data_IF_996316212744
#
_entry.id   IF_996316212744
#
_cell.length_a   1.000
_cell.length_b   1.000
_cell.length_c   1.000
_cell.angle_alpha   90.00
_cell.angle_beta   90.00
_cell.angle_gamma   90.00
#
_symmetry.space_group_name_H-M   'P 1'
#
loop_
_entity.id
_entity.type
_entity.pdbx_description
1 polymer ?
#
# COMPACT_ATOMS: atom_id res chain seq x y z
N UNK A 1 -20.43 -4.16 -0.23
CA UNK A 1 -19.27 -3.48 -1.15
C UNK A 1 -19.21 -1.89 -0.62
N UNK A 2 -18.27 -1.27 -0.64
CA UNK A 2 -17.80 0.23 -0.46
C UNK A 2 -18.98 1.42 -0.58
N UNK A 3 -19.42 0.94 -1.30
CA UNK A 3 -20.51 2.71 -2.07
C UNK A 3 -18.79 3.13 -2.93
N UNK A 4 -19.71 4.39 -3.32
CA UNK A 4 -19.15 5.26 -4.16
C UNK A 4 -18.20 6.25 -2.78
N UNK A 5 -17.00 5.90 -2.41
CA UNK A 5 -16.05 7.00 -2.15
C UNK A 5 -14.89 7.10 -2.49
N UNK A 6 -14.30 8.11 -2.09
CA UNK A 6 -12.61 8.92 -2.25
C UNK A 6 -12.30 9.46 -1.11
N UNK A 7 -10.75 8.82 -1.10
CA UNK A 7 -10.09 8.98 -0.07
C UNK A 7 -9.91 7.44 0.97
N UNK A 8 -9.77 7.56 1.95
CA UNK A 8 -8.98 6.43 2.94
C UNK A 8 -11.07 5.98 3.47
N UNK A 9 -11.51 4.62 3.31
CA UNK A 9 -12.45 4.07 4.32
C UNK A 9 -11.70 3.31 5.42
N UNK A 10 -12.27 3.27 6.90
CA UNK A 10 -11.80 1.83 7.82
C UNK A 10 -12.09 0.58 7.39
N UNK A 11 -11.16 -0.20 7.82
CA UNK A 11 -11.72 -1.61 7.37
C UNK A 11 -12.91 -2.24 8.13
N UNK A 12 -13.41 -2.74 7.24
CA UNK A 12 -14.97 -3.66 7.54
C UNK A 12 -15.16 -4.66 7.10
N UNK A 13 -15.12 -6.00 7.56
CA UNK A 13 -14.51 -7.07 7.42
C UNK A 13 -15.31 -7.68 6.15
N UNK A 14 -16.90 -7.72 6.49
CA UNK A 14 -17.92 -8.01 5.09
C UNK A 14 -17.29 -7.24 4.06
N UNK A 15 -16.89 -5.83 3.49
CA UNK A 15 -16.27 -5.10 2.35
C UNK A 15 -15.23 -6.05 2.18
N UNK A 16 -14.31 -6.27 2.90
CA UNK A 16 -12.85 -6.80 2.67
C UNK A 16 -13.47 -8.32 2.10
N UNK A 17 -14.19 -9.49 2.74
CA UNK A 17 -14.62 -10.18 2.28
C UNK A 17 -15.40 -10.02 0.72
N UNK A 18 -16.25 -9.31 0.82
CA UNK A 18 -16.84 -9.57 -0.97
C UNK A 18 -15.97 -8.67 -1.51
N UNK A 19 -14.39 -7.61 -1.47
CA UNK A 19 -13.46 -7.27 -2.38
C UNK A 19 -12.65 -8.66 -2.66
N UNK A 20 -12.48 -9.78 -1.80
CA UNK A 20 -11.82 -11.04 -2.35
C UNK A 20 -12.65 -11.67 -2.77
N UNK A 21 -13.89 -12.03 -2.65
CA UNK A 21 -14.96 -13.03 -3.57
C UNK A 21 -14.55 -13.41 -4.74
N UNK A 22 -14.06 -14.77 -5.11
CA UNK A 22 -13.47 -14.71 -6.41
C UNK A 22 -14.69 -15.07 -7.48
N UNK A 23 -16.11 -14.56 -7.55
CA UNK A 23 -16.77 -14.22 -8.21
C UNK A 23 -16.76 -13.05 -8.39
N UNK A 24 -16.25 -12.32 -8.27
CA UNK A 24 -15.91 -10.53 -8.07
C UNK A 24 -14.17 -10.21 -8.80
N UNK A 25 -13.81 -11.53 -8.93
CA UNK A 25 -12.45 -10.90 -8.87
C UNK A 25 -11.69 -11.98 -10.58
N UNK A 26 -11.29 -11.64 -11.12
CA UNK A 26 -10.66 -11.75 -12.60
C UNK A 26 -9.44 -11.38 -13.08
N UNK A 27 -8.55 -12.04 -13.29
CA UNK A 27 -7.22 -11.28 -14.37
C UNK A 27 -7.69 -11.36 -15.61
N UNK A 28 -7.29 -9.93 -16.03
CA UNK A 28 -6.93 -9.10 -17.21
C UNK A 28 -6.19 -8.61 -17.64
N UNK A 29 -5.59 -8.59 -19.11
CA UNK A 29 -4.38 -8.41 -19.58
C UNK A 29 -4.38 -6.67 -19.03
N UNK A 30 -3.35 -6.02 -18.41
CA UNK A 30 -3.10 -4.65 -18.03
C UNK A 30 -3.42 -3.72 -18.77
N UNK A 31 -2.90 -3.74 -20.55
CA UNK A 31 -3.80 -2.64 -21.15
C UNK A 31 -5.14 -2.44 -21.20
N UNK A 32 -5.71 -3.32 -20.90
CA UNK A 32 -7.46 -3.47 -20.65
C UNK A 32 -8.04 -2.66 -19.62
N UNK A 33 -7.34 -3.01 -18.37
CA UNK A 33 -7.74 -2.39 -17.27
C UNK A 33 -7.43 -1.26 -17.33
N UNK A 34 -6.25 -0.44 -17.04
CA UNK A 34 -5.57 0.46 -16.95
C UNK A 34 -6.43 1.96 -17.69
N UNK A 35 -6.82 1.74 -18.74
CA UNK A 35 -8.11 2.99 -19.04
C UNK A 35 -9.77 2.75 -18.84
N UNK A 36 -9.97 1.19 -18.45
CA UNK A 36 -11.63 1.35 -17.84
C UNK A 36 -12.14 0.97 -16.62
N UNK A 37 -12.48 2.26 -15.88
CA UNK A 37 -12.66 2.58 -14.40
C UNK A 37 -13.36 1.56 -13.78
N UNK A 38 -14.10 1.03 -14.53
CA UNK A 38 -15.19 -0.19 -14.32
C UNK A 38 -14.56 -1.25 -13.66
N UNK A 39 -13.42 -1.62 -13.71
CA UNK A 39 -12.54 -2.23 -12.83
C UNK A 39 -11.62 -1.55 -11.99
N UNK A 40 -11.53 -2.50 -11.04
CA UNK A 40 -10.27 -1.68 -9.83
C UNK A 40 -8.95 -3.12 -9.85
N UNK A 41 -8.00 -2.58 -10.39
CA UNK A 41 -6.53 -3.37 -9.75
C UNK A 41 -6.30 -3.27 -8.03
N UNK A 42 -6.03 -4.11 -7.76
CA UNK A 42 -6.36 -4.52 -6.03
C UNK A 42 -4.63 -4.49 -5.96
N UNK A 43 -4.18 -3.81 -5.16
CA UNK A 43 -3.05 -3.66 -4.63
C UNK A 43 -3.12 -3.81 -2.90
N UNK A 44 -2.17 -4.84 -2.49
CA UNK A 44 -2.15 -4.61 -1.24
C UNK A 44 -1.45 -3.15 -0.66
N UNK A 45 -1.65 -2.67 0.23
CA UNK A 45 -0.19 -1.27 0.53
C UNK A 45 0.02 -1.73 1.85
N UNK A 46 1.30 -2.25 1.97
CA UNK A 46 1.84 -2.33 3.08
C UNK A 46 2.62 -1.31 3.97
N UNK A 47 2.46 -1.15 5.11
CA UNK A 47 3.04 0.76 5.75
C UNK A 47 3.72 -0.56 6.83
N UNK A 48 5.37 -0.45 6.88
CA UNK A 48 5.86 -0.97 7.73
C UNK A 48 6.05 0.16 9.03
N UNK A 49 5.62 -0.17 10.45
CA UNK A 49 5.85 0.06 11.78
C UNK A 49 6.93 -0.20 12.55
N UNK A 50 7.21 0.18 13.54
CA UNK A 50 7.89 0.18 14.53
C UNK A 50 7.39 0.81 15.92
N UNK A 51 7.37 0.87 16.67
CA UNK A 51 7.06 1.33 18.41
C UNK A 51 5.66 2.14 18.20
N UNK A 52 5.16 2.57 19.30
CA UNK A 52 3.65 3.07 19.66
C UNK A 52 3.60 3.65 20.22
N UNK A 53 2.02 4.81 20.24
CA UNK A 53 1.64 5.87 20.23
C UNK A 53 2.96 6.97 19.37
N UNK A 54 3.30 7.86 20.08
CA UNK A 54 4.12 9.52 19.61
C UNK A 54 4.99 9.22 19.44
N UNK A 55 6.03 7.59 19.73
CA UNK A 55 7.47 7.39 19.57
C UNK A 55 7.14 6.39 18.21
N UNK A 56 6.14 6.21 17.41
CA UNK A 56 6.14 5.07 16.01
C UNK A 56 6.60 5.85 15.03
N UNK A 57 7.29 5.06 14.86
CA UNK A 57 7.94 5.22 13.48
C UNK A 57 7.46 4.70 11.99
N UNK A 58 7.38 4.66 10.94
CA UNK A 58 7.16 4.52 9.54
C UNK A 58 8.15 4.74 8.67
N UNK A 59 8.40 3.27 8.12
CA UNK A 59 9.30 3.31 6.91
C UNK A 59 8.89 4.26 5.87
N UNK A 60 9.74 4.75 5.36
CA UNK A 60 9.36 5.76 3.93
C UNK A 60 10.45 5.56 3.13
N UNK A 61 10.48 6.28 1.83
CA UNK A 61 11.46 5.89 0.96
C UNK A 61 10.93 7.27 -0.09
N UNK A 62 11.91 7.54 -1.06
CA UNK A 62 11.46 8.24 -2.66
C UNK A 62 11.83 7.32 -3.81
N UNK A 63 10.20 7.47 -4.60
CA UNK A 63 10.48 6.77 -5.61
C UNK A 63 11.48 7.33 -6.52
N UNK A 64 12.41 6.51 -7.10
CA UNK A 64 13.89 6.51 -8.19
C UNK A 64 12.76 6.70 -9.30
N UNK A 65 13.29 7.33 -10.12
CA UNK A 65 13.54 7.71 -11.90
C UNK A 65 13.29 6.23 -13.12
N UNK A 66 13.22 5.04 -11.68
CA UNK A 66 12.92 3.54 -12.66
C UNK A 66 11.63 3.57 -13.41
N UNK A 67 11.20 1.83 -13.63
CA UNK A 67 9.82 1.22 -14.46
C UNK A 67 9.03 1.95 -13.13
N UNK A 68 8.20 2.34 -13.95
CA UNK A 68 6.60 2.97 -12.82
C UNK A 68 5.99 4.31 -13.90
N UNK A 69 4.97 4.72 -12.58
CA UNK A 69 4.25 5.83 -13.23
C UNK A 69 5.29 7.28 -13.19
N UNK A 70 5.91 8.12 -14.12
CA UNK A 70 6.15 8.94 -13.75
C UNK A 70 5.98 10.17 -13.11
N UNK A 71 4.85 10.50 -12.82
CA UNK A 71 4.35 11.29 -11.90
C UNK A 71 4.45 11.28 -10.40
N UNK A 72 4.45 10.02 -10.30
CA UNK A 72 5.37 9.35 -8.77
C UNK A 72 6.96 9.64 -8.42
N UNK A 73 7.65 9.89 -9.32
CA UNK A 73 8.86 10.14 -9.71
C UNK A 73 9.41 10.98 -8.93
N UNK A 74 10.06 10.98 -7.82
CA UNK A 74 10.50 11.94 -6.54
C UNK A 74 9.55 12.59 -5.25
N UNK A 75 8.41 11.69 -5.63
CA UNK A 75 7.37 11.72 -4.54
C UNK A 75 7.74 10.26 -3.53
N UNK A 76 7.35 10.93 -2.20
CA UNK A 76 8.01 9.92 -1.15
C UNK A 76 6.54 8.97 -1.18
N UNK A 77 7.08 8.01 -0.31
CA UNK A 77 5.82 6.93 -0.46
C UNK A 77 6.18 5.94 1.25
N UNK A 78 5.59 5.75 2.37
CA UNK A 78 5.00 4.97 3.18
C UNK A 78 4.41 3.44 2.90
N UNK A 79 4.17 3.20 1.37
CA UNK A 79 3.70 2.00 1.33
C UNK A 79 4.21 1.13 0.58
N UNK A 80 4.59 -0.05 0.52
CA UNK A 80 5.20 -1.13 0.06
C UNK A 80 4.54 -2.10 -0.58
N UNK A 81 4.51 -2.09 -1.91
CA UNK A 81 3.58 -3.38 -2.74
C UNK A 81 2.84 -3.16 -4.28
N UNK A 82 2.13 -3.99 -4.81
CA UNK A 82 2.09 -3.93 -6.03
C UNK A 82 0.70 -5.18 -6.50
N UNK A 83 1.22 -4.91 -8.38
CA UNK A 83 -0.20 -5.96 -8.86
C UNK A 83 0.02 -7.16 -8.03
N UNK A 84 -1.40 -7.98 -8.06
CA UNK A 84 -1.23 -9.18 -7.33
C UNK A 84 -1.28 -9.96 -9.47
N UNK A 85 -1.08 -10.84 -9.34
CA UNK A 85 -0.69 -11.38 -10.86
C UNK A 85 -1.42 -13.04 -10.74
N UNK A 86 -1.20 -12.78 -11.63
CA UNK A 86 -1.65 -14.31 -12.21
C UNK A 86 -1.14 -15.83 -11.48
N UNK A 87 0.32 -15.44 -11.45
CA UNK A 87 1.32 -16.81 -10.82
C UNK A 87 0.77 -16.84 -9.20
N UNK A 88 0.51 -15.67 -8.54
CA UNK A 88 -0.15 -15.91 -7.20
C UNK A 88 -0.80 -16.83 -6.81
N UNK A 89 -1.79 -16.52 -7.49
CA UNK A 89 -2.96 -17.72 -8.07
C UNK A 89 -2.57 -19.36 -7.51
N UNK A 90 -0.98 -19.93 -7.87
CA UNK A 90 -0.59 -21.07 -7.34
C UNK A 90 -0.45 -21.42 -5.77
N UNK A 91 -0.54 -20.45 -4.68
CA UNK A 91 -1.14 -20.62 -3.72
C UNK A 91 -2.64 -20.67 -2.99
N UNK A 92 -2.26 -21.01 -1.69
CA UNK A 92 -3.52 -21.43 -0.91
C UNK A 92 -4.42 -19.79 -0.91
N UNK A 93 -4.12 -18.69 -1.06
CA UNK A 93 -4.75 -17.66 -0.78
C UNK A 93 -4.13 -16.42 -1.57
N UNK A 94 -4.49 -16.12 -2.63
CA UNK A 94 -4.11 -15.46 -3.82
C UNK A 94 -3.89 -14.30 -3.99
N UNK A 95 -4.70 -13.38 -3.05
CA UNK A 95 -4.21 -12.31 -2.07
C UNK A 95 -3.46 -11.95 -1.15
N UNK A 96 -2.95 -12.85 -0.30
CA UNK A 96 -1.83 -12.72 0.43
C UNK A 96 -0.30 -13.17 0.28
N UNK A 97 -0.62 -14.49 -0.97
CA UNK A 97 0.72 -14.60 -1.36
C UNK A 97 0.88 -13.68 -2.44
N UNK A 98 0.48 -12.78 -3.66
CA UNK A 98 0.94 -11.49 -3.93
C UNK A 98 1.15 -10.23 -3.06
N UNK A 99 0.79 -10.36 -1.91
CA UNK A 99 1.06 -9.15 -1.17
C UNK A 99 2.77 -9.86 -0.54
N UNK A 100 2.47 -11.18 0.01
CA UNK A 100 4.13 -11.48 -0.08
C UNK A 100 5.19 -11.55 -0.82
N UNK A 101 4.97 -11.57 -2.04
CA UNK A 101 5.44 -11.71 -3.14
C UNK A 101 6.22 -9.92 -3.22
N UNK A 102 5.33 -8.96 -3.29
CA UNK A 102 5.65 -7.76 -3.33
C UNK A 102 6.33 -6.95 -2.40
N UNK A 103 6.47 -7.86 -1.57
CA UNK A 103 6.67 -7.39 0.26
C UNK A 103 8.35 -7.83 0.13
N UNK A 104 8.21 -8.89 -0.13
CA UNK A 104 9.64 -9.59 -0.62
C UNK A 104 10.48 -9.56 -1.80
N UNK A 105 9.68 -8.93 -2.64
CA UNK A 105 10.56 -8.29 -3.52
C UNK A 105 11.11 -7.32 -3.75
N UNK A 106 10.43 -6.12 -3.13
CA UNK A 106 11.33 -4.97 -2.44
C UNK A 106 11.46 -4.18 -1.06
N UNK A 107 11.19 -5.34 -0.08
CA UNK A 107 12.17 -5.30 0.99
C UNK A 107 12.69 -6.71 1.49
N UNK A 108 13.99 -6.01 2.50
CA UNK A 108 14.57 -6.81 3.45
C UNK A 108 13.51 -6.86 4.78
N UNK A 109 12.87 -8.01 4.97
CA UNK A 109 12.79 -7.79 6.61
C UNK A 109 13.22 -9.25 7.74
N UNK A 110 14.20 -8.63 8.66
CA UNK A 110 15.15 -9.02 9.95
C UNK A 110 14.58 -8.99 10.86
N UNK A 111 13.02 -9.09 10.87
CA UNK A 111 12.62 -8.91 12.65
C UNK A 111 11.20 -9.42 12.59
N UNK A 112 10.82 -10.24 13.64
CA UNK A 112 9.12 -10.70 13.64
C UNK A 112 8.10 -9.20 13.29
N UNK A 113 7.17 -9.60 12.69
CA UNK A 113 5.90 -8.74 12.83
C UNK A 113 4.67 -9.27 12.93
N UNK A 114 3.80 -8.41 13.11
CA UNK A 114 2.43 -8.72 13.54
C UNK A 114 1.74 -7.80 12.14
N UNK A 115 0.42 -7.76 11.70
CA UNK A 115 -0.46 -7.86 10.47
C UNK A 115 -1.66 -7.00 11.31
N UNK A 116 -1.99 -5.71 10.64
CA UNK A 116 -3.17 -5.95 10.98
C UNK A 116 -3.98 -4.76 9.47
N UNK A 117 -4.85 -5.31 9.01
CA UNK A 117 -5.59 -4.31 7.95
C UNK A 117 -6.59 -2.98 8.61
N UNK A 118 -5.77 -2.01 7.84
CA UNK A 118 -5.86 -0.81 8.58
C UNK A 118 -7.88 -0.10 7.67
N UNK A 119 -7.49 -0.24 6.33
CA UNK A 119 -8.84 -0.13 5.99
C UNK A 119 -8.22 -0.18 3.93
N UNK A 120 -9.39 0.79 3.06
CA UNK A 120 -9.50 0.72 1.95
C UNK A 120 -8.97 2.30 1.17
N UNK A 121 -8.11 2.77 0.15
CA UNK A 121 -7.98 3.16 -0.37
C UNK A 121 -8.05 3.88 -1.76
N UNK A 122 -9.27 5.01 -2.12
CA UNK A 122 -9.47 4.98 -3.67
C UNK A 122 -9.33 6.26 -3.33
N UNK A 123 -8.68 6.94 -4.79
CA UNK A 123 -8.26 8.72 -5.27
C UNK A 123 -8.71 8.35 -6.71
N UNK A 124 -9.96 8.99 -6.90
CA UNK A 124 -10.71 9.01 -7.97
C UNK A 124 -10.24 10.45 -8.75
N UNK A 125 -8.83 11.51 -8.36
CA UNK A 125 -8.58 12.75 -8.75
C UNK A 125 -7.95 12.36 -9.96
N UNK A 126 -7.36 10.93 -10.10
CA UNK A 126 -6.62 10.88 -11.33
C UNK A 126 -6.82 9.73 -11.77
N UNK A 127 -6.91 9.52 -13.29
CA UNK A 127 -6.95 8.20 -14.09
C UNK A 127 -6.36 6.99 -13.76
N UNK A 128 -5.06 6.93 -13.21
CA UNK A 128 -4.49 5.97 -12.36
C UNK A 128 -5.28 5.77 -10.94
N UNK A 129 -5.72 6.68 -10.03
CA UNK A 129 -6.39 6.38 -9.22
C UNK A 129 -7.90 5.77 -9.10
N UNK A 130 -8.37 5.82 -10.62
CA UNK A 130 -9.56 5.67 -10.50
C UNK A 130 -9.92 4.16 -11.75
N UNK A 131 -8.70 3.45 -11.60
CA UNK A 131 -8.46 1.89 -12.18
C UNK A 131 -7.62 1.25 -11.04
N UNK A 132 -7.43 1.62 -9.55
CA UNK A 132 -6.63 1.30 -8.60
C UNK A 132 -7.33 0.84 -6.92
N UNK A 133 -7.69 -0.25 -6.29
CA UNK A 133 -8.29 0.04 -4.89
C UNK A 133 -7.05 -0.64 -4.51
N UNK A 134 -6.93 0.41 -3.14
CA UNK A 134 -5.43 -0.53 -2.04
C UNK A 134 -6.49 -0.82 -1.11
N UNK A 135 -6.07 -2.01 -0.31
CA UNK A 135 -5.99 -2.03 0.84
C UNK A 135 -4.89 -1.88 1.54
N UNK A 136 -5.30 -0.93 2.55
CA UNK A 136 -4.18 -0.73 3.90
C UNK A 136 -3.69 -2.02 4.72
N UNK A 137 -2.14 -2.14 4.79
CA UNK A 137 -1.95 -3.39 5.97
C UNK A 137 -1.12 -2.54 6.64
N UNK A 138 -0.99 -2.44 7.84
CA UNK A 138 0.05 -2.10 9.04
C UNK A 138 0.66 -3.60 9.37
N UNK A 139 1.99 -3.27 9.43
CA UNK A 139 2.77 -4.34 9.74
C UNK A 139 3.47 -3.64 11.00
N UNK A 140 3.10 -4.16 12.04
CA UNK A 140 4.23 -3.76 13.38
C UNK A 140 5.13 -4.74 13.11
N UNK A 141 6.35 -4.04 13.25
CA UNK A 141 7.88 -4.91 13.67
C UNK A 141 7.88 -4.58 15.21
N UNK A 142 8.92 -5.94 15.44
CA UNK A 142 9.41 -5.95 16.72
C UNK A 142 10.46 -4.63 17.10
N UNK A 143 11.34 -4.83 15.74
CA UNK A 143 12.81 -3.92 15.54
C UNK A 143 12.72 -3.52 13.87
N UNK A 144 13.49 -2.26 14.16
CA UNK A 144 13.44 -1.21 12.92
C UNK A 144 14.47 -2.07 11.86
N UNK A 145 14.60 -3.30 11.77
CA UNK A 145 15.21 -4.47 10.79
C UNK A 145 15.09 -4.73 9.71
N UNK A 146 14.48 -3.49 9.00
CA UNK A 146 13.93 -3.41 7.69
C UNK A 146 14.69 -2.77 6.60
N UNK A 147 14.36 -2.70 5.30
CA UNK A 147 15.49 -2.29 4.50
C UNK A 147 15.12 -2.26 3.18
N UNK A 148 15.41 -1.40 2.33
CA UNK A 148 14.69 -1.45 0.82
C UNK A 148 15.56 -2.64 -0.06
N UNK A 149 15.63 -3.49 -0.70
CA UNK A 149 15.86 -4.69 -1.76
C UNK A 149 16.39 -3.80 -3.02
N UNK A 150 15.59 -3.28 -3.18
CA UNK A 150 15.01 -2.59 -4.60
C UNK A 150 15.87 -1.19 -4.74
N UNK A 151 16.95 -0.75 -5.37
CA UNK A 151 17.67 0.77 -5.61
C UNK A 151 16.75 1.59 -5.72
N UNK A 152 15.46 1.38 -6.56
CA UNK A 152 14.53 2.35 -6.87
C UNK A 152 13.93 2.89 -5.49
N UNK A 153 14.34 2.25 -4.66
CA UNK A 153 13.25 2.83 -3.39
C UNK A 153 14.42 3.44 -2.67
N UNK A 154 14.94 4.86 -2.99
CA UNK A 154 15.88 5.70 -2.47
C UNK A 154 15.30 6.81 -1.53
N UNK A 155 16.10 6.96 -0.60
CA UNK A 155 16.36 7.85 0.51
C UNK A 155 15.28 7.02 1.47
N UNK A 156 15.59 5.49 1.61
CA UNK A 156 14.76 5.18 2.70
C UNK A 156 14.84 4.75 4.02
N UNK A 157 14.33 4.70 4.79
CA UNK A 157 13.97 4.38 6.42
C UNK A 157 12.99 4.96 7.22
N UNK A 158 13.45 4.75 8.65
CA UNK A 158 12.39 5.14 9.30
C UNK A 158 12.45 6.43 9.91
N UNK A 159 11.01 7.03 9.79
CA UNK A 159 10.97 8.39 10.39
C UNK A 159 9.41 8.53 11.43
N UNK A 160 10.03 9.03 12.09
CA UNK A 160 8.47 9.71 13.66
C UNK A 160 7.72 9.92 12.43
N UNK A 161 6.22 9.57 12.71
CA UNK A 161 4.85 9.99 12.41
C UNK A 161 4.70 11.69 12.36
N UNK A 162 4.99 12.09 13.60
CA UNK A 162 4.95 13.58 13.40
C UNK A 162 5.75 14.15 12.38
N UNK A 163 6.65 14.05 12.00
CA UNK A 163 7.83 14.34 10.98
C UNK A 163 7.06 14.29 9.74
N UNK A 164 6.19 13.03 9.17
CA UNK A 164 5.68 12.38 7.90
C UNK A 164 4.52 13.12 7.75
N UNK A 165 4.14 13.51 8.64
CA UNK A 165 2.61 14.23 8.98
C UNK A 165 3.18 15.34 8.50
N UNK A 166 3.60 16.52 9.21
CA UNK A 166 4.70 17.65 8.81
C UNK A 166 5.15 18.05 7.64
N UNK A 167 5.39 16.96 6.65
CA UNK A 167 5.82 16.74 5.31
C UNK A 167 4.82 16.31 4.31
N UNK A 168 3.86 15.66 4.74
CA UNK A 168 2.99 15.62 4.32
C UNK A 168 2.61 15.54 2.80
N UNK A 169 2.86 16.55 2.18
CA UNK A 169 2.42 17.59 1.36
C UNK A 169 3.59 16.59 -0.08
N UNK A 170 4.76 15.89 0.35
CA UNK A 170 6.01 15.70 -0.74
C UNK A 170 5.25 14.28 -0.32
N UNK A 171 4.40 13.51 0.11
CA UNK A 171 4.25 12.48 0.05
C UNK A 171 3.04 11.95 -1.13
N UNK A 172 3.41 11.00 -2.09
CA UNK A 172 2.38 10.48 -2.90
C UNK A 172 0.99 10.35 -2.53
N UNK A 173 0.19 10.67 -2.85
CA UNK A 173 -2.57 10.49 -2.57
C UNK A 173 -2.14 9.74 -1.43
N UNK A 174 -2.11 7.92 -1.57
CA UNK A 174 -2.21 7.20 -0.87
C UNK A 174 -1.47 6.97 0.60
N UNK A 175 0.03 7.59 0.32
CA UNK A 175 0.85 7.88 1.98
C UNK A 175 -0.19 8.71 2.13
N UNK A 176 -0.46 9.88 1.61
CA UNK A 176 -0.90 11.13 2.67
C UNK A 176 -2.46 10.99 3.31
N UNK A 177 -3.22 10.32 2.83
CA UNK A 177 -4.50 9.05 3.20
C UNK A 177 -4.33 8.35 4.57
N UNK A 178 -3.24 7.59 4.12
CA UNK A 178 -2.60 6.60 5.48
C UNK A 178 -1.68 7.37 6.57
N UNK A 179 -1.08 8.41 6.08
CA UNK A 179 -0.29 9.55 7.38
C UNK A 179 -1.49 9.79 8.24
N UNK A 180 -2.54 10.65 7.79
CA UNK A 180 -3.72 11.78 8.14
C UNK A 180 -4.36 10.94 8.98
N UNK A 181 -4.63 9.20 8.36
CA UNK A 181 -5.64 8.49 9.40
C UNK A 181 -4.47 7.66 10.99
N UNK A 182 -3.61 7.31 10.66
CA UNK A 182 -2.65 7.05 11.73
C UNK A 182 -2.36 8.18 12.25
N UNK A 183 -2.14 9.41 12.08
CA UNK A 183 -1.89 10.76 12.93
C UNK A 183 -3.11 10.92 13.62
N UNK A 184 -4.30 10.40 13.41
CA UNK A 184 -5.33 10.82 13.80
C UNK A 184 -5.68 9.59 15.20
N UNK A 185 -5.43 8.09 15.08
CA UNK A 185 -5.36 7.08 15.67
C UNK A 185 -4.60 7.48 17.26
N UNK A 186 -3.35 8.04 17.49
CA UNK A 186 -2.38 8.90 18.24
C UNK A 186 -3.45 9.13 19.69
#
# INVERSE_FOLDING_TARGET
MLGNFSGFVPFDQQSFEAILDPDHMQFRPRSQVEEDPSFKQLIPYCILQVGSGPERRLFQYTRGSGQGEKRLHAKRSIGIGGHISREDAAGPDLYRCGMQRELAEEMVIETELSEQVLGFIYDDSSPVGRVHLGVAHLLQLAAPNARARESELIDSGFSPISELFTHRDHFETWSQLCIDELEGRC
#
